data_IF_974015439944
#
_entry.id   IF_974015439944
#
_cell.length_a   1.000
_cell.length_b   1.000
_cell.length_c   1.000
_cell.angle_alpha   90.00
_cell.angle_beta   90.00
_cell.angle_gamma   90.00
#
_symmetry.space_group_name_H-M   'P 1'
#
loop_
_entity.id
_entity.type
_entity.pdbx_description
1 polymer ?
#
# COMPACT_ATOMS: atom_id res chain seq x y z
N UNK A 1 3.70 21.29 12.50
CA UNK A 1 3.78 20.43 11.55
C UNK A 1 3.92 18.94 11.92
N UNK A 2 3.67 18.36 13.15
CA UNK A 2 3.51 17.30 13.45
C UNK A 2 2.19 16.42 13.55
N UNK A 3 1.60 17.37 13.39
CA UNK A 3 -0.22 17.02 12.59
C UNK A 3 -0.38 16.28 11.29
N UNK A 4 -0.14 16.88 10.31
CA UNK A 4 0.01 16.49 9.26
C UNK A 4 0.73 15.17 8.89
N UNK A 5 1.91 15.31 9.33
CA UNK A 5 2.71 13.33 9.44
C UNK A 5 1.97 12.47 9.97
N UNK A 6 1.11 12.49 11.09
CA UNK A 6 0.03 11.54 11.37
C UNK A 6 -0.98 11.09 10.30
N UNK A 7 -1.32 12.36 9.72
CA UNK A 7 -2.63 11.78 9.30
C UNK A 7 -2.28 11.64 7.92
N UNK A 8 -1.02 12.06 7.28
CA UNK A 8 -0.35 11.34 6.05
C UNK A 8 -0.21 9.64 6.08
N UNK A 9 0.48 9.21 7.63
CA UNK A 9 0.69 8.02 7.91
C UNK A 9 -0.17 7.50 7.71
N UNK A 10 -1.45 7.63 8.60
CA UNK A 10 -2.93 6.75 8.26
C UNK A 10 -3.13 6.46 6.61
N UNK A 11 -3.16 7.88 6.02
CA UNK A 11 -3.66 7.68 4.18
C UNK A 11 -2.76 6.64 4.36
N UNK A 12 -1.09 6.98 3.72
CA UNK A 12 -0.40 5.98 3.16
C UNK A 12 -0.75 4.72 3.85
N UNK A 13 -0.82 4.45 5.10
CA UNK A 13 -1.61 2.80 5.68
C UNK A 13 -2.74 2.23 4.81
N UNK A 14 -3.97 3.06 4.89
CA UNK A 14 -4.68 3.09 3.99
C UNK A 14 -4.88 2.62 2.42
N UNK A 15 -3.54 3.29 1.89
CA UNK A 15 -3.01 3.23 0.40
C UNK A 15 -2.43 1.94 0.41
N UNK A 16 -1.72 1.33 1.10
CA UNK A 16 -1.18 0.13 1.13
C UNK A 16 -1.77 -1.08 1.40
N UNK A 17 -3.09 -0.82 2.43
CA UNK A 17 -3.85 -1.90 2.07
C UNK A 17 -4.63 -2.21 0.65
N UNK A 18 -5.02 -0.77 0.27
CA UNK A 18 -5.56 -1.03 -0.92
C UNK A 18 -4.83 -1.87 -2.46
N UNK A 19 -3.36 -1.44 -1.73
CA UNK A 19 -2.52 -2.12 -2.80
C UNK A 19 -2.53 -3.66 -2.53
N UNK A 20 -2.43 -4.17 -1.18
CA UNK A 20 -2.66 -5.25 -0.99
C UNK A 20 -3.77 -5.99 -1.65
N UNK A 21 -5.00 -5.22 -1.57
CA UNK A 21 -6.47 -5.64 -2.09
C UNK A 21 -6.45 -5.61 -3.43
N UNK A 22 -5.61 -4.60 -4.29
CA UNK A 22 -5.76 -4.72 -6.23
C UNK A 22 -4.94 -5.74 -6.11
N UNK A 23 -3.86 -5.99 -5.55
CA UNK A 23 -2.87 -7.25 -6.13
C UNK A 23 -3.68 -8.51 -5.68
N UNK A 24 -4.29 -9.06 -4.88
CA UNK A 24 -4.84 -10.16 -3.93
C UNK A 24 -5.92 -10.23 -6.06
N UNK A 25 -6.98 -9.02 -5.75
CA UNK A 25 -7.94 -9.23 -6.98
C UNK A 25 -7.35 -9.69 -8.49
N UNK A 26 -5.81 -8.41 -8.51
CA UNK A 26 -5.84 -9.09 -9.97
C UNK A 26 -4.87 -10.41 -10.11
N UNK A 27 -4.79 -11.08 -8.89
CA UNK A 27 -4.47 -12.41 -9.12
C UNK A 27 -6.09 -13.15 -9.09
N UNK A 28 -7.16 -12.74 -8.94
CA UNK A 28 -8.02 -13.84 -8.90
C UNK A 28 -8.38 -13.44 -10.48
N UNK A 29 -8.46 -12.17 -10.91
CA UNK A 29 -9.10 -11.56 -12.00
C UNK A 29 -8.27 -12.13 -13.11
N UNK A 30 -7.08 -12.82 -12.71
CA UNK A 30 -5.81 -13.57 -13.66
C UNK A 30 -6.41 -13.80 -15.27
N UNK A 31 -7.59 -14.69 -15.27
CA UNK A 31 -8.08 -15.07 -15.84
C UNK A 31 -9.39 -14.40 -16.90
N UNK A 32 -9.59 -13.41 -16.48
CA UNK A 32 -10.79 -12.44 -16.78
C UNK A 32 -10.27 -11.81 -17.29
N UNK A 33 -8.73 -10.74 -17.11
CA UNK A 33 -8.17 -9.84 -17.56
C UNK A 33 -7.16 -9.66 -18.52
N UNK A 34 -7.03 -8.65 -19.97
CA UNK A 34 -6.10 -8.27 -20.55
C UNK A 34 -5.00 -8.72 -19.47
N UNK A 35 -3.82 -9.38 -20.48
CA UNK A 35 -2.21 -9.08 -20.36
C UNK A 35 -2.05 -7.78 -19.58
N UNK A 36 -2.25 -7.18 -20.15
CA UNK A 36 -1.61 -5.73 -20.01
C UNK A 36 -2.12 -4.64 -18.76
N UNK A 37 -3.86 -5.20 -18.79
CA UNK A 37 -4.70 -5.22 -17.47
C UNK A 37 -3.76 -5.01 -16.66
N UNK A 38 -3.78 -6.65 -16.56
CA UNK A 38 -3.22 -6.95 -15.69
C UNK A 38 -1.83 -6.64 -14.72
N UNK A 39 -0.78 -6.38 -15.93
CA UNK A 39 0.80 -6.24 -15.46
C UNK A 39 0.35 -4.49 -15.11
N UNK A 40 -0.67 -3.92 -15.09
CA UNK A 40 -0.84 -2.43 -14.96
C UNK A 40 -1.34 -2.28 -13.62
N UNK A 41 -1.93 -3.52 -13.23
CA UNK A 41 -2.91 -3.10 -11.62
C UNK A 41 -1.44 -4.30 -10.88
N UNK A 42 -0.29 -4.90 -11.17
CA UNK A 42 0.12 -5.70 -10.50
C UNK A 42 1.12 -4.30 -10.39
N UNK A 43 1.45 -4.10 -11.35
CA UNK A 43 2.53 -2.90 -11.28
C UNK A 43 1.78 -1.55 -10.28
N UNK A 44 0.98 -0.79 -10.14
CA UNK A 44 0.20 -0.37 -9.62
C UNK A 44 0.37 -0.68 -8.01
N UNK A 45 -0.01 -1.70 -7.68
CA UNK A 45 -0.04 -2.40 -6.71
C UNK A 45 1.40 -2.45 -5.92
N UNK A 46 2.18 -3.28 -6.54
CA UNK A 46 3.63 -3.00 -6.13
C UNK A 46 4.39 -1.99 -5.70
N UNK A 47 3.82 -0.18 -6.42
CA UNK A 47 4.15 0.88 -6.44
C UNK A 47 3.70 1.08 -4.86
N UNK A 48 2.45 0.94 -4.34
CA UNK A 48 1.69 0.95 -3.38
C UNK A 48 1.98 0.30 -2.57
N UNK A 49 2.35 -0.99 -2.21
CA UNK A 49 3.19 -1.59 -1.37
C UNK A 49 4.28 -1.19 -0.81
N UNK A 50 5.23 -1.00 -1.53
CA UNK A 50 6.55 -0.50 -1.49
C UNK A 50 6.42 0.50 -0.88
N UNK A 51 5.49 1.77 -1.13
CA UNK A 51 5.48 2.83 -0.26
C UNK A 51 5.00 3.12 1.15
N UNK A 52 3.92 1.51 1.38
CA UNK A 52 3.27 1.60 2.55
C UNK A 52 4.84 0.99 3.85
N UNK A 53 5.77 -0.54 2.80
CA UNK A 53 7.01 -0.57 3.25
C UNK A 53 7.56 0.02 3.91
N UNK A 54 8.31 1.27 3.27
CA UNK A 54 8.98 2.19 3.43
C UNK A 54 8.36 2.97 4.65
N UNK A 55 7.33 3.28 4.92
CA UNK A 55 6.68 4.23 5.75
C UNK A 55 6.32 3.47 7.03
N UNK A 56 6.24 1.92 7.56
CA UNK A 56 6.43 0.98 8.52
C UNK A 56 7.60 0.57 9.01
N UNK A 57 9.11 0.77 8.03
CA UNK A 57 10.11 0.58 7.81
C UNK A 57 10.71 1.81 9.07
N UNK A 58 10.23 2.76 9.04
CA UNK A 58 10.52 4.26 9.08
C UNK A 58 9.68 4.67 10.44
N UNK A 59 8.78 3.58 10.81
CA UNK A 59 7.81 3.55 11.95
C UNK A 59 8.37 3.01 13.10
N UNK A 60 9.30 1.71 12.69
CA UNK A 60 9.84 0.41 13.19
C UNK A 60 10.69 1.17 13.69
N UNK A 61 11.91 1.82 12.72
CA UNK A 61 13.06 2.14 13.66
C UNK A 61 12.86 3.72 14.57
N UNK A 62 11.93 4.25 14.43
CA UNK A 62 11.23 5.55 15.56
C UNK A 62 10.61 4.66 16.65
N UNK A 63 10.12 3.07 16.57
CA UNK A 63 9.69 2.90 17.69
C UNK A 63 8.51 3.11 17.70
N UNK A 64 7.80 4.05 16.77
CA UNK A 64 6.40 4.54 16.94
C UNK A 64 5.19 3.59 16.42
N UNK A 65 4.46 2.97 16.74
CA UNK A 65 3.26 2.35 16.17
C UNK A 65 2.17 2.69 15.35
N UNK A 66 2.39 2.56 13.77
CA UNK A 66 1.86 3.29 12.67
C UNK A 66 0.48 2.79 12.16
N UNK A 67 -0.38 1.28 13.93
CA UNK A 67 -1.62 1.60 13.55
C UNK A 67 -2.30 1.63 14.94
N UNK A 68 -1.23 2.36 16.09
CA UNK A 68 -2.07 3.01 16.78
C UNK A 68 -2.83 3.85 16.97
N UNK A 69 -4.79 3.66 17.22
CA UNK A 69 -5.48 4.43 16.97
C UNK A 69 -5.62 5.49 17.97
#
# INVERSE_FOLDING_TARGET
MKYNWKFRKKCWMGLYAAGLLIFSMSSLLRHELSDFQLGFCEGISMVLMLTGVVIIGFCLVKRENPFRL
#
